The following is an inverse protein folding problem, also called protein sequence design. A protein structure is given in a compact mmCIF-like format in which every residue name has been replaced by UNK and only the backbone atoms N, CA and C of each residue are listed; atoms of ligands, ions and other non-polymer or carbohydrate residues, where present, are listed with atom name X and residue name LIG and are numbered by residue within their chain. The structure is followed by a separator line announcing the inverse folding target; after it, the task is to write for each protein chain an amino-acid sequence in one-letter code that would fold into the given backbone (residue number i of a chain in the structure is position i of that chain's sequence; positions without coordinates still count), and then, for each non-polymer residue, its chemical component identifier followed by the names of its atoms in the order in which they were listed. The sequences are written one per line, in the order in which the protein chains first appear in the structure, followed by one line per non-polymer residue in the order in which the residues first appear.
data_IF_934310667223
#
_entry.id   IF_934310667223
#
_cell.length_a   1.000
_cell.length_b   1.000
_cell.length_c   1.000
_cell.angle_alpha   90.00
_cell.angle_beta   90.00
_cell.angle_gamma   90.00
#
_symmetry.space_group_name_H-M   'P 1'
#
loop_
_entity.id
_entity.type
_entity.pdbx_description
1 polymer ?
#
# COMPACT_ATOMS: atom_id res chain seq x y z
N UNK A 1 27.57 10.09 29.26
CA UNK A 1 26.18 10.53 29.37
C UNK A 1 25.88 10.90 28.26
N UNK A 2 24.86 10.63 27.55
CA UNK A 2 23.98 11.24 26.52
C UNK A 2 23.50 12.38 26.84
N UNK A 3 23.10 13.63 26.25
CA UNK A 3 22.41 14.71 26.39
C UNK A 3 21.10 14.84 25.87
N UNK A 4 20.41 15.41 26.47
CA UNK A 4 19.19 16.26 26.69
C UNK A 4 18.39 15.97 25.11
N UNK A 5 19.33 16.68 24.14
CA UNK A 5 18.92 16.94 22.19
C UNK A 5 18.80 15.33 21.65
N UNK A 6 19.62 14.42 22.39
CA UNK A 6 20.15 12.92 21.19
C UNK A 6 18.46 12.29 21.79
N UNK A 7 18.20 12.13 22.97
CA UNK A 7 17.17 11.53 23.48
C UNK A 7 15.77 12.12 22.84
N UNK A 8 15.46 13.29 22.90
CA UNK A 8 14.75 14.04 22.09
C UNK A 8 14.39 13.70 20.53
N UNK A 9 15.73 13.75 19.86
CA UNK A 9 15.97 13.13 18.69
C UNK A 9 15.66 11.73 18.06
N UNK A 10 15.97 10.92 18.89
CA UNK A 10 15.90 9.66 18.52
C UNK A 10 14.66 9.15 18.89
N UNK A 11 13.73 9.61 20.12
CA UNK A 11 11.97 9.91 20.21
C UNK A 11 11.20 9.70 19.10
N UNK A 12 11.89 11.58 18.10
CA UNK A 12 11.25 12.29 17.01
C UNK A 12 11.32 11.27 15.51
N UNK A 13 12.21 10.77 15.75
CA UNK A 13 12.89 9.29 14.49
C UNK A 13 11.52 8.55 14.61
N UNK A 14 11.91 7.69 15.97
CA UNK A 14 11.41 6.22 16.30
C UNK A 14 9.81 6.86 15.80
N UNK A 15 8.92 7.83 16.95
CA UNK A 15 7.47 8.65 16.15
C UNK A 15 7.55 9.00 14.50
N UNK A 16 8.30 9.26 13.64
CA UNK A 16 7.43 9.27 12.46
C UNK A 16 7.71 7.83 11.64
N UNK A 17 9.09 6.89 12.20
CA UNK A 17 9.00 5.35 11.95
C UNK A 17 7.59 4.81 11.83
N UNK A 18 6.82 5.00 13.26
CA UNK A 18 5.78 4.29 13.51
C UNK A 18 4.67 5.14 12.71
N UNK A 19 4.50 6.30 12.69
CA UNK A 19 3.28 6.50 11.26
C UNK A 19 3.29 6.25 9.81
N UNK A 20 4.29 5.73 9.67
CA UNK A 20 4.42 5.56 7.94
C UNK A 20 4.02 4.07 7.46
N UNK A 21 3.89 3.04 8.55
CA UNK A 21 4.02 1.81 8.28
C UNK A 21 2.37 1.54 8.27
N UNK A 22 1.28 2.16 7.94
CA UNK A 22 -0.09 1.59 7.64
C UNK A 22 -0.53 0.63 6.00
N UNK A 23 0.27 -0.40 5.95
CA UNK A 23 0.11 -0.83 4.83
C UNK A 23 -1.47 -1.29 5.09
N UNK A 24 -2.24 -0.72 4.22
CA UNK A 24 -3.57 -1.37 3.17
C UNK A 24 -3.73 -2.70 3.22
N UNK A 25 -4.42 -3.45 4.40
CA UNK A 25 -4.42 -5.27 4.13
C UNK A 25 -5.25 -5.25 2.64
N UNK A 26 -5.32 -6.63 2.22
CA UNK A 26 -5.95 -6.63 0.67
C UNK A 26 -7.29 -7.36 0.74
N UNK A 27 -8.32 -6.69 -0.09
CA UNK A 27 -9.40 -6.80 0.16
C UNK A 27 -9.91 -8.29 -0.66
N UNK A 28 -9.43 -8.54 -1.42
CA UNK A 28 -9.40 -9.97 -2.14
C UNK A 28 -8.17 -10.13 -3.19
N UNK A 29 -8.34 -10.94 -4.04
CA UNK A 29 -7.42 -11.75 -5.06
C UNK A 29 -8.11 -11.69 -6.39
N UNK A 30 -7.53 -11.38 -7.46
CA UNK A 30 -8.04 -11.89 -9.19
C UNK A 30 -7.99 -13.09 -9.27
N UNK A 31 -9.02 -13.77 -9.37
CA UNK A 31 -9.03 -15.13 -9.79
C UNK A 31 -9.67 -15.78 -11.42
N UNK A 32 -9.45 -14.49 -11.81
CA UNK A 32 -10.32 -15.16 -13.35
C UNK A 32 -9.26 -15.67 -14.75
N UNK A 33 -9.10 -16.91 -15.23
CA UNK A 33 -7.91 -17.27 -15.60
C UNK A 33 -8.47 -16.89 -16.92
N UNK A 34 -9.56 -16.34 -17.86
CA UNK A 34 -9.66 -15.84 -19.03
C UNK A 34 -10.47 -14.59 -19.56
N UNK A 35 -10.21 -13.27 -18.69
CA UNK A 35 -10.81 -12.99 -18.82
C UNK A 35 -9.73 -10.85 -19.01
N UNK A 36 -9.83 -10.00 -20.21
CA UNK A 36 -9.03 -9.31 -19.44
C UNK A 36 -9.09 -8.41 -18.70
N UNK A 37 -8.85 -8.51 -17.30
CA UNK A 37 -8.73 -7.44 -16.59
C UNK A 37 -7.72 -6.57 -16.39
N UNK A 38 -8.75 -5.17 -16.50
CA UNK A 38 -7.80 -4.00 -15.89
C UNK A 38 -7.76 -3.64 -14.36
N UNK A 39 -7.02 -3.02 -13.73
CA UNK A 39 -6.80 -2.49 -12.29
C UNK A 39 -5.91 -1.27 -12.66
N UNK A 40 -7.05 -0.13 -12.27
CA UNK A 40 -6.42 1.20 -11.55
C UNK A 40 -6.06 1.47 -10.31
N UNK A 41 -4.90 1.56 -9.57
CA UNK A 41 -5.04 1.74 -8.44
C UNK A 41 -5.23 2.75 -7.44
N UNK A 42 -5.66 3.14 -6.56
CA UNK A 42 -6.22 3.79 -5.03
C UNK A 42 -5.09 4.81 -5.53
N UNK A 43 -5.66 6.31 -5.78
CA UNK A 43 -4.79 7.27 -5.52
C UNK A 43 -3.71 7.12 -7.07
N UNK A 44 -4.17 6.47 -8.13
CA UNK A 44 -3.25 6.44 -9.66
C UNK A 44 -4.64 6.99 -10.46
N UNK A 45 -3.91 7.58 -11.80
CA UNK A 45 -4.86 7.16 -13.37
C UNK A 45 -4.19 6.60 -13.74
N UNK A 46 -3.42 5.30 -13.98
CA UNK A 46 -2.59 4.42 -14.39
C UNK A 46 -3.18 3.12 -14.57
N UNK A 47 -3.92 2.86 -15.89
CA UNK A 47 -4.68 1.24 -16.51
C UNK A 47 -3.34 0.69 -16.51
N UNK A 48 -3.53 -0.74 -15.17
CA UNK A 48 -2.44 -1.71 -15.36
C UNK A 48 -3.39 -3.32 -15.70
N UNK A 49 -2.64 -3.63 -16.22
CA UNK A 49 -3.36 -5.48 -16.46
C UNK A 49 -3.27 -5.99 -15.01
N UNK A 50 -4.27 -6.66 -14.94
CA UNK A 50 -4.31 -7.53 -13.40
C UNK A 50 -3.53 -8.86 -13.77
N UNK A 51 -3.07 -9.32 -13.20
CA UNK A 51 -2.24 -10.50 -12.87
C UNK A 51 -3.35 -11.77 -12.35
N UNK A 52 -3.26 -12.91 -12.58
CA UNK A 52 -3.71 -13.84 -11.53
C UNK A 52 -3.00 -14.21 -10.46
N UNK A 53 -4.14 -13.94 -9.23
CA UNK A 53 -3.74 -13.65 -7.66
C UNK A 53 -2.90 -12.65 -7.31
N UNK A 54 -3.24 -11.48 -8.25
CA UNK A 54 -2.69 -10.39 -7.55
C UNK A 54 -3.87 -9.95 -6.62
N UNK A 55 -3.16 -9.29 -5.28
CA UNK A 55 -3.79 -8.57 -3.97
C UNK A 55 -4.41 -7.51 -5.03
N UNK A 56 -5.87 -7.10 -4.45
CA UNK A 56 -6.65 -5.99 -4.88
C UNK A 56 -6.36 -5.54 -3.22
N UNK A 57 -6.57 -4.02 -3.44
CA UNK A 57 -6.57 -3.19 -2.69
C UNK A 57 -8.43 -2.08 -2.21
N UNK A 58 -8.63 -1.71 -0.93
CA UNK A 58 -9.42 -0.78 -1.02
C UNK A 58 -9.14 0.50 -2.30
N UNK A 59 -10.29 0.57 -2.64
CA UNK A 59 -10.15 1.92 -3.86
C UNK A 59 -9.65 1.59 -4.93
N UNK A 60 -9.01 0.16 -5.29
CA UNK A 60 -9.06 -0.12 -6.71
C UNK A 60 -10.21 -0.05 -7.48
N UNK A 61 -10.09 0.21 -8.65
CA UNK A 61 -11.22 -0.29 -9.96
C UNK A 61 -10.67 -0.84 -10.46
N UNK A 62 -11.95 -1.67 -10.75
CA UNK A 62 -11.52 -3.38 -11.81
C UNK A 62 -12.80 -2.94 -12.90
N UNK A 63 -12.14 -2.77 -13.87
CA UNK A 63 -12.30 -3.14 -15.35
C UNK A 63 -12.24 -4.30 -16.45
N UNK A 64 -13.53 -4.94 -16.71
CA UNK A 64 -13.16 -6.00 -17.72
C UNK A 64 -13.84 -6.04 -19.03
#
# INVERSE_FOLDING_TARGET
MYGPARIIFTTLMIFLLVFSAQAKEPVGKISFPLNRVFVIPAGTSSLSYAQFNMDVFPGDKIET
#
